data_IF_893407855017
#
_entry.id   IF_893407855017
#
_cell.length_a   1.000
_cell.length_b   1.000
_cell.length_c   1.000
_cell.angle_alpha   90.00
_cell.angle_beta   90.00
_cell.angle_gamma   90.00
#
_symmetry.space_group_name_H-M   'P 1'
#
loop_
_entity.id
_entity.type
_entity.pdbx_description
1 polymer ?
#
# COMPACT_ATOMS: atom_id res chain seq x y z
N UNK A 1 5.36 -11.77 21.68
CA UNK A 1 5.40 -10.51 21.12
C UNK A 1 5.64 -10.58 19.55
N UNK A 2 6.52 -11.43 19.08
CA UNK A 2 7.06 -11.59 17.49
C UNK A 2 5.71 -12.06 16.45
N UNK A 3 4.61 -12.87 17.13
CA UNK A 3 3.29 -12.65 16.48
C UNK A 3 2.48 -11.29 16.35
N UNK A 4 2.37 -11.21 17.38
CA UNK A 4 1.55 -9.63 17.62
C UNK A 4 2.05 -8.52 16.80
N UNK A 5 3.28 -8.42 16.96
CA UNK A 5 4.09 -7.55 15.68
C UNK A 5 3.43 -8.49 14.12
N UNK A 6 3.71 -9.48 14.05
CA UNK A 6 3.13 -9.66 12.37
C UNK A 6 1.57 -9.33 12.38
N UNK A 7 0.87 -9.85 13.37
CA UNK A 7 -0.72 -9.23 13.36
C UNK A 7 -1.00 -7.73 13.28
N UNK A 8 -0.64 -7.06 14.16
CA UNK A 8 -0.32 -5.65 13.77
C UNK A 8 -0.17 -5.17 12.33
N UNK A 9 1.06 -5.67 11.72
CA UNK A 9 1.93 -5.82 10.00
C UNK A 9 0.98 -6.02 9.40
N UNK A 10 -0.05 -7.01 9.35
CA UNK A 10 -1.30 -7.44 8.74
C UNK A 10 -2.25 -6.53 8.47
N UNK A 11 -2.37 -6.31 9.73
CA UNK A 11 -3.95 -5.12 9.93
C UNK A 11 -3.38 -3.83 9.60
N UNK A 12 -2.49 -3.10 9.32
CA UNK A 12 -1.70 -1.94 8.87
C UNK A 12 -1.62 -2.42 7.41
N UNK A 13 -1.05 -3.45 6.81
CA UNK A 13 -1.20 -3.60 5.26
C UNK A 13 -2.51 -4.10 4.71
N UNK A 14 -3.31 -4.54 5.52
CA UNK A 14 -4.91 -3.94 5.01
C UNK A 14 -5.28 -2.92 4.99
N UNK A 15 -5.30 -2.19 6.38
CA UNK A 15 -5.27 -0.74 5.98
C UNK A 15 -5.22 0.10 5.07
N UNK A 16 -4.03 0.13 4.67
CA UNK A 16 -2.66 0.62 3.68
C UNK A 16 -3.90 0.28 1.92
N UNK A 17 -3.90 -1.43 1.64
CA UNK A 17 -4.66 -2.03 0.81
C UNK A 17 -5.89 -1.39 0.29
N UNK A 18 -6.83 -1.47 1.91
CA UNK A 18 -8.01 -0.68 2.09
C UNK A 18 -7.93 1.21 1.05
N UNK A 19 -7.33 1.23 1.66
CA UNK A 19 -7.05 2.82 1.03
C UNK A 19 -6.77 3.57 -0.31
N UNK A 20 -5.70 2.50 -0.65
CA UNK A 20 -5.26 2.30 -1.66
C UNK A 20 -6.34 2.47 -3.53
N UNK A 21 -7.11 1.01 -2.89
CA UNK A 21 -8.04 0.52 -3.74
C UNK A 21 -9.42 1.71 -3.44
N UNK A 22 -9.40 2.26 -2.56
CA UNK A 22 -10.35 2.91 -1.70
C UNK A 22 -10.14 4.53 -2.59
N UNK A 23 -8.93 4.89 -2.81
CA UNK A 23 -8.40 6.26 -3.57
C UNK A 23 -8.52 5.85 -4.55
N UNK A 24 -8.43 4.66 -5.50
CA UNK A 24 -8.29 4.42 -7.19
C UNK A 24 -9.81 4.35 -7.66
N UNK A 25 -10.95 3.96 -6.65
CA UNK A 25 -11.76 4.10 -6.67
C UNK A 25 -13.04 5.40 -6.69
N UNK A 26 -12.10 5.84 -5.89
CA UNK A 26 -12.84 7.38 -6.14
C UNK A 26 -12.52 8.55 -7.09
N UNK A 27 -11.40 8.23 -7.55
CA UNK A 27 -10.20 8.73 -8.66
C UNK A 27 -11.54 8.33 -10.41
N UNK A 28 -11.48 7.04 -10.10
CA UNK A 28 -12.42 6.33 -11.36
C UNK A 28 -13.87 6.84 -11.43
N UNK A 29 -14.25 7.05 -10.03
CA UNK A 29 -15.60 7.49 -10.09
C UNK A 29 -15.91 9.19 -10.34
N UNK A 30 -14.92 9.69 -10.05
CA UNK A 30 -15.02 11.75 -10.02
C UNK A 30 -14.58 11.34 -12.01
N UNK A 31 -13.51 11.07 -12.19
CA UNK A 31 -13.15 11.05 -13.95
C UNK A 31 -14.32 10.50 -14.46
N UNK A 32 -14.75 9.29 -13.91
CA UNK A 32 -16.46 9.24 -14.90
C UNK A 32 -17.39 10.25 -15.08
N UNK A 33 -17.40 10.68 -13.73
CA UNK A 33 -18.34 11.73 -13.08
C UNK A 33 -18.23 12.86 -13.93
N UNK A 34 -17.16 13.40 -13.96
CA UNK A 34 -16.54 14.65 -14.43
C UNK A 34 -16.58 14.64 -16.24
N UNK A 35 -16.15 13.28 -16.72
CA UNK A 35 -16.23 13.04 -18.23
C UNK A 35 -18.03 13.40 -18.80
N UNK A 36 -18.65 12.50 -17.81
CA UNK A 36 -20.47 12.47 -18.32
C UNK A 36 -20.69 14.43 -17.82
N UNK A 37 -20.46 15.27 -17.10
CA UNK A 37 -20.45 16.21 -17.36
C UNK A 37 -19.90 17.84 -18.11
N UNK A 38 -19.26 17.10 -18.87
CA UNK A 38 -18.06 17.27 -19.79
C UNK A 38 -18.72 18.70 -20.45
N UNK A 39 -19.97 18.16 -21.38
CA UNK A 39 -20.76 19.19 -22.04
C UNK A 39 -21.35 20.19 -21.27
N UNK A 40 -21.25 20.35 -19.04
CA UNK A 40 -21.96 21.39 -18.39
C UNK A 40 -20.45 22.64 -18.40
N UNK A 41 -18.89 21.91 -18.46
CA UNK A 41 -18.09 22.88 -18.19
C UNK A 41 -17.92 23.92 -19.77
N UNK A 42 -18.03 23.72 -20.94
CA UNK A 42 -17.99 24.55 -22.25
C UNK A 42 -18.82 24.04 -23.53
N UNK A 43 -20.09 24.49 -24.39
CA UNK A 43 -20.40 25.01 -25.34
C UNK A 43 -19.59 24.74 -26.73
N UNK A 44 -18.13 24.45 -26.31
CA UNK A 44 -17.29 24.87 -27.74
C UNK A 44 -17.05 22.84 -28.07
N UNK A 45 -17.07 22.26 -28.68
CA UNK A 45 -17.21 21.02 -28.94
C UNK A 45 -15.39 20.05 -28.44
N UNK A 46 -15.17 20.98 -29.23
CA UNK A 46 -13.07 20.89 -29.47
C UNK A 46 -12.52 20.62 -27.78
N UNK A 47 -13.26 21.50 -27.08
CA UNK A 47 -12.66 22.11 -25.72
C UNK A 47 -13.30 20.63 -25.10
N UNK A 48 -14.89 20.42 -24.99
CA UNK A 48 -15.23 18.95 -24.11
C UNK A 48 -14.35 17.50 -24.81
N UNK A 49 -14.50 17.72 -26.24
CA UNK A 49 -13.50 16.43 -26.81
C UNK A 49 -11.97 16.22 -25.93
N UNK A 50 -11.20 17.59 -25.90
CA UNK A 50 -10.25 17.87 -25.44
C UNK A 50 -10.08 17.42 -23.46
N UNK A 51 -11.17 17.91 -23.15
CA UNK A 51 -11.31 17.84 -21.54
C UNK A 51 -11.90 16.28 -21.43
N UNK A 52 -12.28 15.35 -22.17
CA UNK A 52 -13.01 14.32 -22.23
C UNK A 52 -12.10 13.32 -22.02
N UNK A 53 -10.74 13.36 -22.88
CA UNK A 53 -10.35 12.80 -23.40
C UNK A 53 -9.07 12.93 -22.03
N UNK A 54 -9.13 13.93 -21.64
CA UNK A 54 -7.81 13.90 -20.51
C UNK A 54 -8.38 13.59 -19.35
N UNK A 55 -9.89 13.37 -19.23
CA UNK A 55 -10.16 13.25 -18.03
C UNK A 55 -9.91 11.44 -17.94
N UNK A 56 -10.08 10.93 -18.99
CA UNK A 56 -10.28 9.30 -19.08
C UNK A 56 -8.82 9.33 -18.86
N UNK A 57 -8.27 9.72 -19.80
CA UNK A 57 -6.80 9.25 -19.45
C UNK A 57 -6.22 9.48 -17.73
N UNK A 58 -6.77 10.34 -16.80
CA UNK A 58 -6.42 10.50 -15.73
C UNK A 58 -6.86 9.37 -15.20
N UNK A 59 -7.95 8.60 -15.21
CA UNK A 59 -8.48 7.57 -15.03
C UNK A 59 -7.93 6.70 -14.98
N UNK A 60 -7.71 6.29 -16.40
CA UNK A 60 -6.74 4.88 -16.69
C UNK A 60 -5.15 5.03 -16.61
N UNK A 61 -4.86 6.06 -16.22
CA UNK A 61 -3.63 6.03 -15.15
C UNK A 61 -3.44 5.88 -13.74
N UNK A 62 -4.28 6.50 -13.46
CA UNK A 62 -4.38 6.37 -12.19
C UNK A 62 -4.19 5.07 -11.41
N UNK A 63 -4.42 4.00 -12.63
CA UNK A 63 -4.21 2.32 -11.95
C UNK A 63 -2.84 1.89 -11.73
N UNK A 64 -2.41 2.57 -12.86
CA UNK A 64 -0.52 2.47 -12.33
C UNK A 64 0.06 3.27 -11.30
N UNK A 65 -0.29 4.10 -11.32
CA UNK A 65 0.22 4.74 -10.08
C UNK A 65 -0.28 4.29 -8.75
N UNK A 66 -1.98 4.32 -8.38
CA UNK A 66 -1.97 3.41 -7.20
C UNK A 66 -1.20 1.96 -7.53
N UNK A 67 -0.95 1.05 -8.02
CA UNK A 67 -0.20 0.59 -8.07
C UNK A 67 1.06 0.23 -7.41
N UNK A 68 1.49 1.28 -8.36
CA UNK A 68 3.14 1.97 -7.95
C UNK A 68 2.91 2.19 -6.04
N UNK A 69 2.42 3.40 -6.43
CA UNK A 69 1.92 3.53 -4.34
C UNK A 69 2.03 2.56 -3.47
N UNK A 70 1.20 1.37 -3.98
CA UNK A 70 0.01 0.56 -2.86
C UNK A 70 1.78 -0.28 -2.87
N UNK A 71 2.42 -1.00 -3.50
CA UNK A 71 3.16 -1.64 -3.45
C UNK A 71 4.62 -1.59 -3.37
N UNK A 72 5.11 0.46 -2.83
CA UNK A 72 5.95 0.80 -2.31
C UNK A 72 5.24 0.92 -1.14
N UNK A 73 4.29 1.10 -0.52
CA UNK A 73 3.64 1.30 0.56
C UNK A 73 3.72 -0.28 1.62
N UNK A 74 3.54 -1.09 0.54
CA UNK A 74 3.65 -2.29 1.11
C UNK A 74 5.00 -3.19 1.93
N UNK A 75 5.66 -2.89 0.37
CA UNK A 75 7.10 -3.19 0.72
C UNK A 75 7.67 -2.24 2.09
N UNK A 76 7.57 -1.33 2.43
CA UNK A 76 7.90 -0.50 3.37
C UNK A 76 7.11 -1.14 4.59
N UNK A 77 6.01 -1.35 4.86
CA UNK A 77 5.63 -2.08 5.46
C UNK A 77 5.73 -3.39 6.40
N UNK A 78 6.24 -4.16 5.11
CA UNK A 78 6.86 -5.68 5.44
C UNK A 78 8.44 -5.33 5.65
N UNK A 79 8.50 -4.52 5.04
CA UNK A 79 10.01 -4.24 5.39
C UNK A 79 10.25 -4.12 7.12
N UNK A 80 9.39 -3.16 7.26
CA UNK A 80 9.21 -2.59 8.65
C UNK A 80 9.11 -3.52 9.87
N UNK A 81 8.21 -4.53 9.29
CA UNK A 81 7.77 -5.90 10.17
C UNK A 81 8.71 -6.31 10.42
N UNK A 82 9.58 -7.05 9.41
CA UNK A 82 10.73 -7.62 9.34
C UNK A 82 11.95 -7.16 10.06
N UNK A 83 11.98 -5.40 10.14
CA UNK A 83 13.31 -5.20 10.90
C UNK A 83 13.05 -5.02 12.50
N UNK A 84 11.39 -4.65 12.87
CA UNK A 84 11.42 -4.83 14.04
C UNK A 84 10.96 -6.57 14.63
N UNK A 85 10.75 -7.26 13.93
CA UNK A 85 11.36 -8.63 14.31
C UNK A 85 12.23 -9.13 14.39
N UNK A 86 13.57 -8.50 13.41
CA UNK A 86 15.06 -8.90 13.68
C UNK A 86 15.89 -8.26 15.27
N UNK A 87 15.24 -7.14 15.10
CA UNK A 87 15.49 -6.87 16.38
C UNK A 87 15.35 -7.25 17.70
N UNK A 88 13.57 -7.72 17.91
CA UNK A 88 12.83 -8.30 18.79
C UNK A 88 13.63 -9.90 18.89
N UNK A 89 14.01 -10.50 17.76
CA UNK A 89 14.44 -11.93 17.73
C UNK A 89 15.94 -12.11 18.54
N UNK A 90 16.54 -10.88 18.54
CA UNK A 90 17.71 -11.33 19.06
C UNK A 90 17.90 -11.40 20.61
N UNK A 91 17.66 -12.66 20.87
CA UNK A 91 17.78 -13.49 22.52
C UNK A 91 18.88 -13.70 22.17
N UNK A 92 20.09 -13.70 23.64
CA UNK A 92 21.11 -14.66 23.56
C UNK A 92 21.00 -15.88 23.10
N UNK A 93 21.42 -16.82 22.19
CA UNK A 93 21.78 -18.17 22.01
C UNK A 93 21.81 -18.45 23.14
N UNK A 94 20.72 -19.44 23.74
CA UNK A 94 21.68 -20.01 24.93
C UNK A 94 22.96 -20.33 24.91
N UNK A 95 23.69 -19.89 25.96
CA UNK A 95 24.71 -20.68 25.88
C UNK A 95 25.04 -22.21 25.80
N UNK A 96 25.84 -22.81 25.40
CA UNK A 96 26.00 -24.43 25.13
C UNK A 96 27.33 -24.55 26.55
N UNK A 97 27.44 -23.70 27.58
CA UNK A 97 28.12 -24.16 28.43
C UNK A 97 26.93 -25.06 29.75
N UNK A 98 27.52 -25.90 30.26
CA UNK A 98 28.57 -26.62 30.64
C UNK A 98 28.16 -28.24 30.59
N UNK A 99 29.07 -29.06 29.75
CA UNK A 99 28.66 -30.65 30.53
C UNK A 99 29.53 -30.62 31.78
N UNK A 100 28.57 -30.42 32.70
CA UNK A 100 29.07 -30.67 34.42
C UNK A 100 29.90 -31.90 34.10
N UNK A 101 30.77 -31.26 34.62
CA UNK A 101 31.94 -32.39 34.69
C UNK A 101 31.62 -33.67 35.82
N UNK A 102 31.25 -34.83 35.40
CA UNK A 102 30.86 -35.79 35.99
C UNK A 102 32.52 -37.00 36.24
N UNK A 103 32.40 -36.80 37.72
CA UNK A 103 32.80 -37.56 38.56
C UNK A 103 34.49 -37.81 38.40
N UNK A 104 35.14 -37.25 39.35
CA UNK A 104 36.34 -37.92 40.19
C UNK A 104 36.52 -39.20 40.89
#
# INVERSE_FOLDING_TARGET
MRRLVWIAGLVVLGLWSLVAWGGHALLDWSSDWAAANADQVSGVPEIVETLSWAVRSVGNASEIIVLIVWALGALLILGLIGLANRFLGQRPRPSLSHPRNWRT
#
